data_IF_825781229652
#
_entry.id   IF_825781229652
#
_cell.length_a   1.000
_cell.length_b   1.000
_cell.length_c   1.000
_cell.angle_alpha   90.00
_cell.angle_beta   90.00
_cell.angle_gamma   90.00
#
_symmetry.space_group_name_H-M   'P 1'
#
loop_
_entity.id
_entity.type
_entity.pdbx_description
1 polymer ?
#
# COMPACT_ATOMS: atom_id res chain seq x y z
N UNK A 1 9.33 -1.42 12.53
CA UNK A 1 8.98 -0.75 11.64
C UNK A 1 7.72 0.17 12.03
N UNK A 2 7.30 1.44 12.24
CA UNK A 2 6.72 2.11 12.75
C UNK A 2 5.66 2.94 12.11
N UNK A 3 4.20 3.01 12.15
CA UNK A 3 3.38 3.11 11.01
C UNK A 3 2.42 3.92 12.10
N UNK A 4 1.76 5.39 11.37
CA UNK A 4 1.22 6.34 12.12
C UNK A 4 -0.14 6.87 10.67
N UNK A 5 -1.24 6.92 11.31
CA UNK A 5 -1.96 7.57 10.09
C UNK A 5 -2.26 8.73 11.18
N UNK A 6 -2.33 9.91 9.77
CA UNK A 6 -2.88 11.48 10.17
C UNK A 6 -3.30 11.70 9.27
N UNK A 7 -4.72 12.07 9.44
CA UNK A 7 -5.66 13.28 8.21
C UNK A 7 -5.24 12.56 6.72
N UNK A 8 -5.46 11.56 6.32
CA UNK A 8 -5.36 10.72 5.10
C UNK A 8 -4.13 10.66 4.58
N UNK A 9 -3.29 10.62 5.71
CA UNK A 9 -2.02 10.09 5.20
C UNK A 9 -1.26 8.75 6.37
N UNK A 10 -0.75 7.92 5.67
CA UNK A 10 0.27 6.87 6.68
C UNK A 10 1.70 7.34 6.13
N UNK A 11 2.27 7.15 7.59
CA UNK A 11 3.73 7.30 7.54
C UNK A 11 4.42 5.86 8.31
N UNK A 12 4.97 5.51 7.27
CA UNK A 12 5.52 3.95 7.83
C UNK A 12 6.91 4.35 7.35
N UNK A 13 7.48 4.23 8.59
CA UNK A 13 9.39 4.62 9.18
C UNK A 13 9.16 6.26 8.36
N UNK A 14 10.09 6.50 7.30
CA UNK A 14 10.48 7.77 6.39
C UNK A 14 9.87 7.65 5.51
N UNK A 15 8.82 6.45 5.30
CA UNK A 15 8.08 7.17 3.69
C UNK A 15 6.42 7.27 4.01
N UNK A 16 6.11 8.49 3.23
CA UNK A 16 4.95 9.15 3.65
C UNK A 16 4.04 8.76 2.16
N UNK A 17 2.52 8.10 2.40
CA UNK A 17 1.67 8.05 1.52
C UNK A 17 0.55 8.37 1.83
N UNK A 18 -0.47 8.91 0.70
CA UNK A 18 -1.89 9.23 0.73
C UNK A 18 -2.25 8.04 0.87
N UNK A 19 -3.71 7.98 2.23
CA UNK A 19 -4.44 6.73 1.93
C UNK A 19 -4.25 6.28 3.85
N UNK A 20 -5.07 5.19 3.68
CA UNK A 20 -5.54 4.99 5.72
C UNK A 20 -5.27 3.32 5.46
N UNK A 21 -4.82 3.03 7.15
CA UNK A 21 -4.89 1.80 7.63
C UNK A 21 -6.28 1.17 7.40
N UNK A 22 -5.96 -0.08 7.01
CA UNK A 22 -7.35 -0.72 7.10
C UNK A 22 -7.79 -1.69 8.09
N UNK A 23 -9.19 -1.79 8.60
CA UNK A 23 -9.31 -2.73 9.18
C UNK A 23 -9.55 -4.10 8.83
N UNK A 24 -8.86 -4.36 7.65
CA UNK A 24 -8.54 -5.58 6.95
C UNK A 24 -6.79 -6.02 7.31
N UNK A 25 -6.31 -7.45 8.01
CA UNK A 25 -5.28 -7.77 7.85
C UNK A 25 -4.75 -9.14 6.51
N UNK A 26 -3.49 -8.73 6.62
CA UNK A 26 -2.78 -9.54 5.52
C UNK A 26 -3.01 -11.06 5.70
N UNK A 27 -3.49 -11.73 4.94
CA UNK A 27 -3.64 -12.87 5.43
C UNK A 27 -2.19 -14.26 5.17
N UNK A 28 -1.03 -13.29 5.07
CA UNK A 28 0.33 -14.23 5.31
C UNK A 28 0.67 -13.63 6.84
N UNK A 29 0.84 -12.68 6.97
CA UNK A 29 1.35 -12.20 8.22
C UNK A 29 0.07 -11.48 9.51
N UNK A 30 -0.95 -11.72 8.85
CA UNK A 30 -2.33 -11.29 9.88
C UNK A 30 -1.88 -9.77 10.59
N UNK A 31 -1.14 -8.85 9.80
CA UNK A 31 -1.16 -7.28 9.91
C UNK A 31 -2.04 -5.90 9.21
N UNK A 32 -2.20 -5.69 10.13
CA UNK A 32 -3.33 -4.38 9.10
C UNK A 32 -2.52 -4.16 7.70
N UNK A 33 -3.44 -3.97 6.83
CA UNK A 33 -3.30 -3.48 4.93
C UNK A 33 -3.31 -2.09 5.19
N UNK A 34 -2.74 -1.30 4.55
CA UNK A 34 -2.75 -0.12 4.41
C UNK A 34 -3.56 0.48 2.81
N UNK A 35 -4.34 1.01 2.89
CA UNK A 35 -4.53 1.99 1.68
C UNK A 35 -4.17 2.94 0.72
N UNK A 36 -3.57 2.42 -0.31
CA UNK A 36 -2.80 3.56 -0.70
C UNK A 36 -3.25 4.24 -2.41
N UNK A 37 -3.61 5.37 -2.11
CA UNK A 37 -4.50 6.17 -2.96
C UNK A 37 -3.79 6.18 -4.32
N UNK A 38 -2.87 6.58 -4.25
CA UNK A 38 -1.67 7.11 -5.89
C UNK A 38 -2.19 5.40 -6.27
N UNK A 39 -2.34 4.08 -6.18
CA UNK A 39 -2.25 3.08 -6.55
C UNK A 39 -4.04 2.32 -6.90
N UNK A 40 -5.07 2.60 -5.84
CA UNK A 40 -5.88 2.19 -5.41
C UNK A 40 -6.27 1.10 -4.93
N UNK A 41 -5.27 0.51 -4.39
CA UNK A 41 -4.93 -0.39 -3.67
C UNK A 41 -4.22 -0.63 -2.43
N UNK A 42 -4.61 -2.06 -1.83
CA UNK A 42 -4.31 -2.44 -0.75
C UNK A 42 -2.90 -3.20 -0.57
N UNK A 43 -2.13 -2.63 0.15
CA UNK A 43 -0.64 -3.18 0.72
C UNK A 43 -0.39 -4.26 2.18
N UNK A 44 0.34 -4.87 2.10
CA UNK A 44 0.69 -5.47 3.29
C UNK A 44 2.37 -4.84 3.82
N UNK A 45 2.78 -3.43 4.67
CA UNK A 45 3.35 -2.69 4.68
C UNK A 45 4.81 -3.69 5.16
N UNK A 46 4.54 -5.21 5.99
CA UNK A 46 5.32 -5.72 6.57
C UNK A 46 5.72 -6.98 5.39
N UNK A 47 4.69 -7.53 5.12
CA UNK A 47 5.30 -8.03 3.86
C UNK A 47 6.14 -7.39 2.39
N UNK A 48 6.05 -6.15 2.58
CA UNK A 48 6.06 -5.20 1.58
C UNK A 48 5.53 -6.16 0.18
N UNK A 49 4.03 -6.15 0.20
CA UNK A 49 3.21 -6.69 -0.99
C UNK A 49 2.07 -6.39 -0.98
N UNK A 50 1.71 -6.44 -2.57
CA UNK A 50 0.54 -5.09 -2.47
C UNK A 50 -0.63 -7.04 -2.26
N UNK A 51 -1.56 -6.79 -1.55
CA UNK A 51 -2.91 -7.73 -1.50
C UNK A 51 -4.28 -8.03 -2.43
N UNK A 52 -3.78 -6.95 -3.49
CA UNK A 52 -5.16 -7.03 -4.58
C UNK A 52 -3.61 -7.54 -5.92
N UNK A 53 -4.76 -8.28 -7.15
CA UNK A 53 -4.48 -7.88 -8.06
C UNK A 53 -4.24 -6.83 -8.95
N UNK A 54 -3.53 -6.60 -10.45
CA UNK A 54 -3.76 -5.63 -11.00
C UNK A 54 -4.95 -5.94 -11.79
N UNK A 55 -5.65 -4.41 -12.19
CA UNK A 55 -6.79 -5.23 -13.21
C UNK A 55 -6.70 -5.42 -14.78
N UNK A 56 -6.80 -6.26 -15.22
CA UNK A 56 -6.48 -6.68 -16.91
C UNK A 56 -6.38 -5.24 -18.05
N UNK A 57 -7.11 -4.15 -17.61
CA UNK A 57 -6.75 -2.66 -18.21
C UNK A 57 -5.89 -2.29 -18.21
N UNK A 58 -5.13 -2.84 -19.31
CA UNK A 58 -3.65 -2.32 -19.49
C UNK A 58 -3.26 -0.62 -19.54
N UNK A 59 -4.07 0.59 -19.49
CA UNK A 59 -4.83 1.68 -19.61
C UNK A 59 -5.00 2.34 -18.20
N UNK A 60 -4.96 1.62 -16.91
CA UNK A 60 -6.00 1.98 -16.06
C UNK A 60 -4.61 2.67 -15.29
N UNK A 61 -4.99 3.70 -15.00
CA UNK A 61 -4.50 4.44 -14.26
C UNK A 61 -3.36 4.57 -13.25
N UNK A 62 -4.18 3.74 -12.60
CA UNK A 62 -3.31 3.43 -11.32
C UNK A 62 -2.91 1.75 -11.54
N UNK A 63 -3.31 0.76 -12.12
CA UNK A 63 -2.54 0.10 -12.40
C UNK A 63 -1.21 -0.38 -12.88
N UNK A 64 -1.51 0.95 -14.35
CA UNK A 64 -0.15 0.83 -15.37
C UNK A 64 1.21 1.40 -14.87
N UNK A 65 1.35 1.97 -13.97
CA UNK A 65 2.27 2.57 -12.63
C UNK A 65 2.39 2.12 -11.42
N UNK A 66 1.94 0.90 -11.20
CA UNK A 66 1.98 0.11 -10.32
C UNK A 66 3.12 -0.91 -9.67
N UNK A 67 4.06 -0.14 -8.67
CA UNK A 67 5.70 -0.91 -9.17
C UNK A 67 5.20 -2.20 -8.20
N UNK A 68 6.63 -3.13 -8.36
CA UNK A 68 6.28 -4.65 -8.66
C UNK A 68 6.47 -4.51 -6.53
N UNK A 69 6.65 -3.55 -5.98
CA UNK A 69 6.91 -3.63 -4.60
C UNK A 69 5.86 -2.07 -3.93
N UNK A 70 5.10 -2.01 -3.20
CA UNK A 70 4.60 -0.82 -3.03
C UNK A 70 5.59 -0.01 -2.11
N UNK A 71 6.48 -0.85 -1.30
CA UNK A 71 7.46 0.05 -0.27
C UNK A 71 8.54 0.18 -1.34
N UNK A 72 9.61 0.94 -1.59
CA UNK A 72 10.95 0.96 -2.20
C UNK A 72 11.84 1.91 -1.19
N UNK A 73 12.72 1.33 -0.94
CA UNK A 73 14.01 1.62 -0.17
C UNK A 73 14.53 3.14 -0.27
N UNK A 74 14.42 3.46 -1.67
CA UNK A 74 15.16 5.02 -2.09
C UNK A 74 13.89 6.15 -3.00
N UNK A 75 12.89 6.18 -2.15
CA UNK A 75 12.22 7.49 -2.45
C UNK A 75 12.43 8.23 -1.60
#
# INVERSE_FOLDING_TARGET
MIINETDGKVKINDFVLEGFISDTTCKQCGKFEIYFDDYDSFFCPYCNAWTEESCQDPFCKYCSNRPGKPINENW
#
